data_IF_655114293331
#
_entry.id   IF_655114293331
#
_cell.length_a   1.000
_cell.length_b   1.000
_cell.length_c   1.000
_cell.angle_alpha   90.00
_cell.angle_beta   90.00
_cell.angle_gamma   90.00
#
_symmetry.space_group_name_H-M   'P 1'
#
loop_
_entity.id
_entity.type
_entity.pdbx_description
1 polymer ?
#
# COMPACT_ATOMS: atom_id res chain seq x y z
N UNK A 1 -11.45 -50.62 25.83
CA UNK A 1 -11.92 -49.31 24.89
C UNK A 1 -11.90 -48.48 25.04
N UNK A 2 -11.15 -47.56 25.67
CA UNK A 2 -11.54 -46.09 25.74
C UNK A 2 -10.90 -45.42 24.73
N UNK A 3 -11.73 -44.30 24.00
CA UNK A 3 -11.67 -43.56 23.08
C UNK A 3 -10.99 -42.98 23.49
N UNK A 4 -9.81 -42.46 22.88
CA UNK A 4 -9.42 -41.22 23.43
C UNK A 4 -9.71 -40.15 21.90
N UNK A 5 -10.89 -39.65 22.17
CA UNK A 5 -11.70 -38.41 21.34
C UNK A 5 -10.99 -37.26 22.11
N UNK A 6 -9.93 -36.56 21.67
CA UNK A 6 -10.17 -34.94 21.34
C UNK A 6 -9.36 -34.63 20.29
N UNK A 7 -10.01 -34.61 19.27
CA UNK A 7 -9.54 -34.09 17.83
C UNK A 7 -9.12 -32.89 18.22
N UNK A 8 -8.36 -32.22 19.10
CA UNK A 8 -8.24 -30.77 19.34
C UNK A 8 -7.66 -30.61 17.80
N UNK A 9 -8.26 -29.24 17.03
CA UNK A 9 -8.08 -28.82 15.67
C UNK A 9 -6.82 -28.46 15.80
N UNK A 10 -5.96 -28.97 15.61
CA UNK A 10 -4.41 -28.66 15.57
C UNK A 10 -4.74 -26.77 14.51
N UNK A 11 -3.63 -25.73 15.50
CA UNK A 11 -4.30 -24.66 14.65
C UNK A 11 -3.14 -24.48 13.21
N UNK A 12 -3.52 -25.23 12.06
CA UNK A 12 -3.17 -25.84 11.19
C UNK A 12 -3.36 -24.15 9.97
N UNK A 13 -2.19 -23.26 10.14
CA UNK A 13 -2.36 -21.75 9.20
C UNK A 13 -2.97 -22.45 8.15
N UNK A 14 -3.60 -21.92 7.58
CA UNK A 14 -4.53 -22.21 6.47
C UNK A 14 -4.08 -21.23 5.30
N UNK A 15 -3.44 -21.69 4.14
CA UNK A 15 -2.91 -21.05 3.63
C UNK A 15 -3.29 -19.72 3.15
N UNK A 16 -2.34 -18.88 2.98
CA UNK A 16 -2.87 -17.42 2.52
C UNK A 16 -3.30 -18.03 1.60
N UNK A 17 -4.97 -17.45 1.21
CA UNK A 17 -5.14 -17.31 -0.04
C UNK A 17 -4.91 -16.05 -1.24
N UNK A 18 -3.63 -16.13 -1.93
CA UNK A 18 -2.91 -15.35 -2.52
C UNK A 18 -3.36 -14.66 -3.29
N UNK A 19 -4.91 -14.32 -3.85
CA UNK A 19 -5.34 -13.21 -4.41
C UNK A 19 -6.63 -13.24 -3.45
N UNK A 20 -7.07 -12.06 -2.60
CA UNK A 20 -7.76 -11.76 -1.69
C UNK A 20 -8.22 -10.55 -2.27
N UNK A 21 -9.61 -9.63 -2.26
CA UNK A 21 -10.19 -8.24 -2.45
C UNK A 21 -9.06 -7.32 -2.39
N UNK A 22 -8.72 -7.24 -0.87
CA UNK A 22 -7.91 -6.13 -0.60
C UNK A 22 -6.59 -6.28 -1.56
N UNK A 23 -5.94 -7.22 -1.82
CA UNK A 23 -4.84 -7.16 -2.56
C UNK A 23 -5.47 -6.84 -4.43
N UNK A 24 -6.84 -6.99 -4.70
CA UNK A 24 -6.80 -6.19 -5.45
C UNK A 24 -6.95 -4.26 -5.55
N UNK A 25 -7.46 -3.70 -4.72
CA UNK A 25 -7.57 -2.83 -4.18
C UNK A 25 -6.27 -2.56 -3.97
N UNK A 26 -5.61 -3.13 -3.46
CA UNK A 26 -3.83 -2.21 -3.55
C UNK A 26 -3.47 -2.24 -4.74
N UNK A 27 -3.65 -3.45 -5.80
CA UNK A 27 -3.58 -3.47 -6.91
C UNK A 27 -4.05 -1.73 -7.92
N UNK A 28 -5.44 -1.71 -7.88
CA UNK A 28 -6.11 -0.72 -8.13
C UNK A 28 -5.77 0.26 -8.07
N UNK A 29 -4.62 0.71 -6.73
CA UNK A 29 -4.40 2.16 -6.34
C UNK A 29 -3.19 2.31 -6.55
N UNK A 30 -2.32 1.08 -6.89
CA UNK A 30 -0.51 1.77 -6.92
C UNK A 30 -1.08 2.25 -8.61
N UNK A 31 -1.80 0.92 -9.19
CA UNK A 31 -2.30 1.62 -11.02
C UNK A 31 -2.49 3.47 -11.04
N UNK A 32 -3.32 3.85 -10.02
CA UNK A 32 -3.91 5.22 -10.44
C UNK A 32 -3.14 6.14 -9.67
N UNK A 33 -1.86 5.49 -9.03
CA UNK A 33 -1.22 6.44 -8.40
C UNK A 33 0.27 6.85 -9.71
N UNK A 34 0.68 5.40 -10.43
CA UNK A 34 1.25 5.83 -11.34
C UNK A 34 0.47 6.64 -12.86
N UNK A 35 -0.58 6.33 -12.73
CA UNK A 35 -0.92 7.52 -13.97
C UNK A 35 -1.43 8.73 -13.58
N UNK A 36 -0.99 9.24 -12.17
CA UNK A 36 -1.27 10.90 -11.68
C UNK A 36 -1.76 11.09 -11.83
N UNK A 37 -2.75 10.29 -10.79
CA UNK A 37 -4.17 11.17 -10.12
C UNK A 37 -3.48 11.29 -8.79
N UNK A 38 -4.35 12.66 -8.75
CA UNK A 38 -4.19 12.84 -7.15
C UNK A 38 -4.58 12.48 -5.79
N UNK A 39 -4.11 12.44 -4.90
CA UNK A 39 -3.99 11.68 -3.57
C UNK A 39 -5.03 11.63 -3.15
N UNK A 40 -6.30 12.71 -3.21
CA UNK A 40 -7.74 12.62 -2.94
C UNK A 40 -8.56 11.82 -3.64
N UNK A 41 -8.22 11.96 -5.42
CA UNK A 41 -9.48 11.62 -6.13
C UNK A 41 -8.99 9.91 -5.95
N UNK A 42 -7.84 9.35 -5.41
CA UNK A 42 -7.55 8.19 -5.25
C UNK A 42 -7.95 7.41 -3.85
N UNK A 43 -7.92 8.96 -2.57
CA UNK A 43 -8.53 8.17 -1.82
C UNK A 43 -10.22 8.05 -1.84
N UNK A 44 -10.91 8.56 -2.66
CA UNK A 44 -12.42 9.01 -2.93
C UNK A 44 -12.71 7.55 -3.35
N UNK A 45 -11.84 7.36 -4.62
CA UNK A 45 -12.54 5.78 -5.42
C UNK A 45 -11.77 4.50 -4.54
N UNK A 46 -10.73 4.38 -3.62
CA UNK A 46 -10.39 3.50 -2.67
C UNK A 46 -11.04 3.57 -1.46
N UNK A 47 -12.31 4.34 -1.14
CA UNK A 47 -12.67 4.61 -0.41
C UNK A 47 -12.77 5.04 1.33
N UNK A 48 -10.96 5.08 1.38
CA UNK A 48 -10.82 5.60 2.51
C UNK A 48 -10.90 6.83 3.10
N UNK A 49 -11.46 6.50 4.66
CA UNK A 49 -12.13 7.26 4.97
C UNK A 49 -11.38 8.74 5.63
N UNK A 50 -9.88 8.83 5.52
CA UNK A 50 -8.86 9.81 5.66
C UNK A 50 -7.99 9.56 4.61
N UNK A 51 -7.62 10.75 3.93
CA UNK A 51 -6.65 10.75 3.25
C UNK A 51 -5.13 10.53 3.91
N UNK A 52 -4.75 10.26 4.96
CA UNK A 52 -3.89 9.62 6.18
C UNK A 52 -3.50 7.88 5.74
N UNK A 53 -4.68 7.39 5.49
CA UNK A 53 -4.60 5.99 5.43
C UNK A 53 -3.80 5.58 4.09
N UNK A 54 -4.32 6.72 3.00
CA UNK A 54 -4.05 6.70 1.64
C UNK A 54 -1.95 7.13 1.59
N UNK A 55 -2.15 8.10 2.20
CA UNK A 55 -0.65 8.57 2.34
C UNK A 55 0.36 7.73 3.26
N UNK A 56 -0.38 7.47 3.98
CA UNK A 56 1.10 6.46 5.17
C UNK A 56 1.00 5.18 4.57
N UNK A 57 0.08 4.11 3.46
CA UNK A 57 0.23 3.20 2.60
C UNK A 57 0.91 3.30 1.37
N UNK A 58 0.69 4.45 0.41
CA UNK A 58 1.10 4.52 -0.90
C UNK A 58 2.09 6.15 -1.04
N UNK A 59 1.92 6.74 0.14
CA UNK A 59 2.59 8.09 -0.02
C UNK A 59 4.30 8.45 -0.79
N UNK A 60 4.90 7.04 -0.81
CA UNK A 60 6.10 6.58 -1.51
C UNK A 60 5.84 6.32 -2.80
N UNK A 61 5.10 6.59 -3.68
CA UNK A 61 4.65 6.11 -5.13
C UNK A 61 4.44 7.60 -5.57
N UNK A 62 3.85 8.82 -4.99
CA UNK A 62 3.30 9.77 -5.60
C UNK A 62 4.75 10.26 -5.69
N UNK A 63 4.73 11.37 -6.86
CA UNK A 63 5.72 12.07 -7.15
C UNK A 63 5.99 13.07 -6.28
N UNK A 64 7.09 13.23 -5.77
CA UNK A 64 7.49 14.48 -5.06
C UNK A 64 8.84 15.46 -5.24
N UNK A 65 7.95 16.47 -5.80
CA UNK A 65 8.45 17.53 -6.46
C UNK A 65 9.56 18.63 -5.48
N UNK A 66 9.03 18.06 -4.35
CA UNK A 66 9.83 18.83 -2.91
C UNK A 66 11.20 18.28 -3.41
N UNK A 67 11.50 16.93 -3.73
CA UNK A 67 12.33 15.84 -3.32
C UNK A 67 13.40 16.45 -5.07
N UNK A 68 12.95 16.36 -5.79
CA UNK A 68 13.44 17.10 -7.42
C UNK A 68 14.30 18.48 -7.18
N UNK A 69 13.11 19.04 -6.56
CA UNK A 69 13.64 20.87 -6.32
C UNK A 69 15.07 20.61 -5.40
N UNK A 70 14.96 20.02 -4.15
CA UNK A 70 15.65 19.36 -2.99
C UNK A 70 17.28 19.27 -3.75
N UNK A 71 17.25 17.92 -4.96
CA UNK A 71 18.62 17.41 -5.24
C UNK A 71 18.40 18.25 -6.35
N UNK A 72 17.81 19.18 -7.18
CA UNK A 72 18.85 20.48 -8.17
C UNK A 72 19.06 21.41 -7.05
N UNK A 73 18.77 21.83 -6.10
CA UNK A 73 19.28 22.96 -5.61
C UNK A 73 21.17 22.00 -5.17
N UNK A 74 21.08 20.96 -4.39
CA UNK A 74 22.23 20.17 -4.10
C UNK A 74 23.23 20.23 -4.88
N UNK A 75 22.56 19.88 -6.19
CA UNK A 75 23.83 19.96 -8.04
C UNK A 75 24.14 21.54 -7.95
N UNK A 76 23.39 22.20 -7.94
CA UNK A 76 23.67 23.49 -8.28
C UNK A 76 25.09 24.17 -7.31
N UNK A 77 24.72 23.90 -6.11
CA UNK A 77 25.60 24.30 -4.85
C UNK A 77 27.09 23.45 -5.13
N UNK A 78 26.79 22.02 -5.81
CA UNK A 78 28.26 21.44 -6.10
C UNK A 78 29.06 21.57 -7.00
N UNK A 79 28.08 22.13 -8.19
CA UNK A 79 28.95 23.14 -9.61
C UNK A 79 29.25 24.53 -9.65
N UNK A 80 29.04 25.05 -8.43
CA UNK A 80 29.21 26.44 -8.02
C UNK A 80 30.45 26.27 -7.38
#
# INVERSE_FOLDING_TARGET
LEVADKDEPANVPMPSRRFNWHGLRHFAVSCWIETGLTPKTVQTFAGHASLQVTMDRYGHLFPNEDHKKAMDQIAKGLFA
#
